data_IF_492420678071
#
_entry.id   IF_492420678071
#
_cell.length_a   1.000
_cell.length_b   1.000
_cell.length_c   1.000
_cell.angle_alpha   90.00
_cell.angle_beta   90.00
_cell.angle_gamma   90.00
#
_symmetry.space_group_name_H-M   'P 1'
#
loop_
_entity.id
_entity.type
_entity.pdbx_description
1 polymer ?
#
# COMPACT_ATOMS: atom_id res chain seq x y z
N UNK A 1 9.99 9.90 19.27
CA UNK A 1 9.57 9.27 17.55
C UNK A 1 10.02 10.07 16.50
N UNK A 2 10.39 9.27 15.40
CA UNK A 2 10.92 10.37 14.29
C UNK A 2 10.14 11.36 13.80
N UNK A 3 10.56 12.32 13.43
CA UNK A 3 9.70 13.27 13.05
C UNK A 3 8.94 12.53 11.76
N UNK A 4 7.89 13.91 11.31
CA UNK A 4 6.98 13.17 10.12
C UNK A 4 7.62 12.97 8.88
N UNK A 5 8.47 13.96 8.56
CA UNK A 5 9.68 14.34 7.23
C UNK A 5 10.47 12.74 8.02
N UNK A 6 10.72 12.06 8.30
CA UNK A 6 11.76 10.89 8.59
C UNK A 6 10.60 9.96 8.55
N UNK A 7 9.33 9.99 9.12
CA UNK A 7 8.67 8.74 8.75
C UNK A 7 7.93 8.89 7.25
N UNK A 8 7.51 9.73 6.98
CA UNK A 8 7.52 9.83 5.43
C UNK A 8 8.51 9.29 4.17
N UNK A 9 9.81 9.55 4.64
CA UNK A 9 11.19 9.00 4.11
C UNK A 9 10.88 7.20 3.80
N UNK A 10 10.75 6.55 5.29
CA UNK A 10 10.56 5.07 5.62
C UNK A 10 9.28 4.89 5.05
N UNK A 11 8.24 5.72 4.59
CA UNK A 11 6.83 5.37 4.34
C UNK A 11 7.07 5.08 2.95
N UNK A 12 7.65 6.11 1.93
CA UNK A 12 7.43 6.03 0.55
C UNK A 12 8.68 5.38 -0.24
N UNK A 13 9.90 5.27 0.27
CA UNK A 13 10.65 3.67 -0.10
C UNK A 13 9.92 2.51 0.22
N UNK A 14 9.50 2.13 1.26
CA UNK A 14 8.50 1.08 1.35
C UNK A 14 7.07 0.90 0.20
N UNK A 15 6.90 2.07 0.01
CA UNK A 15 5.67 1.92 -1.16
C UNK A 15 5.96 1.91 -2.45
N UNK A 16 7.29 2.57 -2.57
CA UNK A 16 8.16 2.22 -4.14
C UNK A 16 9.14 0.59 -3.93
N UNK A 17 9.31 0.02 -3.15
CA UNK A 17 9.59 -1.46 -3.32
C UNK A 17 8.34 -2.15 -3.70
N UNK A 18 7.16 -1.78 -2.72
CA UNK A 18 6.17 -2.66 -2.96
C UNK A 18 5.42 -2.66 -4.20
N UNK A 19 5.20 -1.48 -4.38
CA UNK A 19 4.29 -1.22 -6.30
C UNK A 19 5.50 -1.37 -7.50
N UNK A 20 6.69 -1.53 -6.87
CA UNK A 20 7.90 -2.41 -7.86
C UNK A 20 8.44 -1.30 -8.47
N UNK A 21 8.18 -0.03 -8.19
CA UNK A 21 8.57 1.55 -8.91
C UNK A 21 10.27 1.59 -8.54
N UNK A 22 10.45 0.92 -7.28
CA UNK A 22 12.43 1.03 -6.63
C UNK A 22 13.54 0.87 -7.64
N UNK A 23 13.72 1.34 -8.52
CA UNK A 23 14.96 0.97 -9.15
C UNK A 23 16.23 1.35 -8.67
N UNK A 24 16.55 3.01 -9.17
CA UNK A 24 17.61 3.85 -8.82
C UNK A 24 16.34 4.62 -8.42
N UNK A 25 15.99 4.71 -6.60
CA UNK A 25 15.48 5.70 -5.64
C UNK A 25 16.57 6.30 -5.25
N UNK A 26 16.70 7.21 -4.99
CA UNK A 26 17.13 8.24 -3.44
C UNK A 26 17.01 9.24 -3.05
N UNK A 27 17.14 9.48 -2.20
CA UNK A 27 17.12 10.44 -0.85
C UNK A 27 18.22 11.30 -0.46
N UNK A 28 17.81 12.45 -0.87
CA UNK A 28 18.82 13.12 -0.25
C UNK A 28 18.49 14.37 0.60
N UNK A 29 19.19 14.56 2.15
CA UNK A 29 18.60 15.95 2.93
C UNK A 29 19.44 17.11 1.75
N UNK A 30 18.27 17.73 2.32
CA UNK A 30 18.38 19.69 2.11
C UNK A 30 19.85 20.11 1.72
N UNK A 31 20.51 19.74 2.35
CA UNK A 31 22.28 19.95 2.90
C UNK A 31 23.15 19.23 1.84
N UNK A 32 22.55 18.10 1.53
CA UNK A 32 23.23 17.61 0.41
C UNK A 32 23.10 17.97 -0.61
N UNK A 33 21.37 18.22 -1.18
CA UNK A 33 20.84 18.53 -2.18
C UNK A 33 21.45 20.02 -2.26
N UNK A 34 21.98 20.66 -1.83
CA UNK A 34 21.91 22.08 -1.56
C UNK A 34 23.71 22.19 -2.39
N UNK A 35 24.08 21.02 -1.88
CA UNK A 35 26.00 20.68 -2.43
C UNK A 35 26.11 20.33 -3.54
N UNK A 36 24.79 19.80 -4.14
CA UNK A 36 25.08 19.38 -5.92
C UNK A 36 24.90 20.55 -6.32
N UNK A 37 24.73 22.02 -5.60
CA UNK A 37 24.29 23.15 -6.42
C UNK A 37 23.18 23.06 -7.94
N UNK A 38 22.26 22.28 -7.26
CA UNK A 38 20.84 21.75 -8.77
C UNK A 38 20.01 23.41 -8.63
N UNK A 39 19.49 23.58 -9.83
CA UNK A 39 18.22 25.10 -9.45
C UNK A 39 16.98 24.81 -8.64
N UNK A 40 16.97 23.86 -8.92
CA UNK A 40 15.34 23.66 -8.14
C UNK A 40 15.62 23.09 -7.12
N UNK A 41 14.32 23.25 -6.14
CA UNK A 41 14.18 22.42 -4.49
C UNK A 41 15.01 23.00 -3.51
N UNK A 42 15.68 24.06 -3.77
CA UNK A 42 16.76 24.20 -2.47
C UNK A 42 15.84 24.73 -0.98
N UNK A 43 14.67 24.56 -1.65
CA UNK A 43 13.57 25.23 -0.14
C UNK A 43 13.16 23.87 0.40
N UNK A 44 13.48 22.76 -0.22
CA UNK A 44 12.51 21.54 0.25
C UNK A 44 13.38 21.04 1.59
N UNK A 45 12.71 20.19 2.43
CA UNK A 45 12.60 19.66 3.64
C UNK A 45 13.49 18.14 3.20
N UNK A 46 13.19 17.87 2.05
CA UNK A 46 14.00 16.33 1.86
C UNK A 46 13.57 16.26 -0.27
N UNK A 47 14.28 15.56 -0.46
CA UNK A 47 14.25 15.03 -2.27
C UNK A 47 14.73 14.39 -2.54
N UNK A 48 13.52 13.66 -3.66
CA UNK A 48 13.83 12.25 -3.50
C UNK A 48 13.94 12.57 -5.45
N UNK A 49 15.16 11.60 -5.65
CA UNK A 49 15.48 11.49 -7.04
C UNK A 49 15.11 9.99 -7.31
N UNK A 50 14.47 9.79 -8.39
CA UNK A 50 13.97 8.44 -8.81
C UNK A 50 13.87 8.80 -10.52
N UNK A 51 13.58 7.09 -10.88
CA UNK A 51 13.78 6.57 -12.29
C UNK A 51 12.82 5.49 -12.93
N UNK A 52 12.59 5.50 -13.58
CA UNK A 52 11.58 3.95 -14.59
C UNK A 52 10.74 4.14 -13.99
N UNK A 53 9.62 3.21 -13.16
CA UNK A 53 8.16 3.12 -13.01
C UNK A 53 7.37 4.40 -12.46
N UNK A 54 8.31 4.96 -11.23
CA UNK A 54 7.60 6.52 -10.57
C UNK A 54 7.49 7.76 -11.46
N UNK A 55 9.17 7.86 -12.46
CA UNK A 55 9.34 8.25 -13.67
C UNK A 55 8.21 8.62 -14.30
N UNK A 56 7.74 7.64 -15.14
CA UNK A 56 6.91 7.06 -15.58
C UNK A 56 5.20 7.97 -15.46
N UNK A 57 4.68 7.07 -14.26
CA UNK A 57 3.35 6.92 -13.74
C UNK A 57 3.42 9.21 -13.36
N UNK A 58 4.56 10.33 -13.05
CA UNK A 58 4.48 11.04 -12.72
C UNK A 58 4.43 12.55 -13.99
N UNK A 59 5.70 11.56 -15.24
CA UNK A 59 5.60 12.41 -16.58
C UNK A 59 4.61 12.36 -17.32
N UNK A 60 4.23 11.03 -18.14
CA UNK A 60 3.24 10.21 -19.04
C UNK A 60 1.77 10.24 -18.87
N UNK A 61 1.46 10.18 -17.36
CA UNK A 61 -0.17 9.66 -17.19
C UNK A 61 -0.23 8.81 -16.35
N UNK A 62 -0.16 8.40 -15.11
CA UNK A 62 -0.23 7.69 -14.61
C UNK A 62 -1.11 7.81 -12.68
N UNK A 63 -1.92 6.96 -12.75
CA UNK A 63 -2.79 7.14 -11.43
C UNK A 63 -1.80 7.62 -9.79
N UNK A 64 -1.82 8.67 -9.81
CA UNK A 64 -1.40 8.84 -8.50
C UNK A 64 -1.85 9.46 -7.49
N UNK A 65 -3.25 8.90 -7.20
CA UNK A 65 -3.85 9.41 -6.20
C UNK A 65 -3.53 8.51 -4.42
N UNK A 66 -3.28 7.57 -4.90
CA UNK A 66 -3.21 6.88 -3.54
C UNK A 66 -1.36 7.37 -3.00
N UNK A 67 -0.68 7.59 -3.98
CA UNK A 67 1.09 8.17 -3.66
C UNK A 67 0.26 9.87 -2.91
N UNK A 68 -0.16 10.52 -3.46
CA UNK A 68 -0.43 11.87 -2.98
C UNK A 68 -1.11 11.96 -1.95
N UNK A 69 -2.32 11.42 -1.69
CA UNK A 69 -2.89 11.07 -0.35
C UNK A 69 -1.88 10.11 0.28
N UNK A 70 -1.04 9.48 0.11
CA UNK A 70 -0.34 8.83 1.31
C UNK A 70 0.61 9.79 1.35
N UNK A 71 1.00 10.69 0.80
CA UNK A 71 2.50 11.76 1.24
C UNK A 71 1.82 13.15 1.91
N UNK A 72 0.23 13.48 2.01
CA UNK A 72 -0.27 13.96 2.80
C UNK A 72 -0.67 13.74 3.83
N UNK A 73 -0.78 12.16 3.89
CA UNK A 73 -1.03 11.73 5.30
C UNK A 73 0.02 12.25 6.53
N UNK A 74 1.23 12.70 5.98
CA UNK A 74 2.46 12.60 7.03
C UNK A 74 2.06 14.30 7.10
N UNK A 75 1.19 15.09 6.45
CA UNK A 75 1.55 16.59 6.48
C UNK A 75 2.51 17.26 5.56
N UNK A 76 2.63 16.31 4.17
CA UNK A 76 3.52 17.04 2.82
C UNK A 76 2.97 17.10 1.73
N UNK A 77 3.24 18.37 1.22
CA UNK A 77 3.04 17.91 -0.16
C UNK A 77 4.63 18.17 -1.08
N UNK A 78 4.47 16.96 -2.40
CA UNK A 78 5.49 17.43 -3.31
C UNK A 78 5.36 18.83 -4.38
N UNK A 79 6.47 18.49 -5.06
CA UNK A 79 6.85 19.75 -6.48
C UNK A 79 7.86 19.16 -7.04
N UNK A 80 7.48 18.74 -8.69
CA UNK A 80 8.82 18.32 -9.16
C UNK A 80 9.55 19.56 -9.42
N UNK A 81 11.19 18.94 -9.64
CA UNK A 81 12.02 19.97 -9.73
C UNK A 81 12.43 19.70 -11.57
N UNK A 82 12.78 18.46 -11.88
CA UNK A 82 12.89 18.46 -12.95
C UNK A 82 12.25 16.94 -13.58
N UNK A 83 12.12 16.51 -14.45
CA UNK A 83 11.17 14.98 -14.68
C UNK A 83 11.94 13.78 -13.60
N UNK A 84 13.27 13.92 -13.15
CA UNK A 84 13.66 12.97 -12.23
C UNK A 84 13.86 13.26 -11.08
N UNK A 85 13.08 14.36 -10.31
CA UNK A 85 13.51 14.54 -9.21
C UNK A 85 11.93 15.38 -8.34
N UNK A 86 11.64 15.34 -7.03
CA UNK A 86 10.63 15.59 -6.53
C UNK A 86 11.54 16.28 -5.07
N UNK A 87 10.85 17.48 -4.72
CA UNK A 87 10.63 18.18 -3.26
C UNK A 87 9.57 17.68 -2.24
N UNK A 88 9.84 17.48 -1.03
CA UNK A 88 8.96 17.53 -0.02
C UNK A 88 8.33 18.55 0.92
N UNK A 89 7.55 19.24 0.83
CA UNK A 89 7.27 20.20 1.62
C UNK A 89 5.85 20.61 2.74
N UNK A 90 6.48 21.15 3.55
CA UNK A 90 5.20 20.66 4.63
C UNK A 90 3.70 21.68 4.07
N UNK A 91 2.75 20.73 4.37
CA UNK A 91 1.05 21.31 4.40
C UNK A 91 1.08 22.68 5.62
N UNK A 92 1.09 23.70 5.07
CA UNK A 92 1.08 25.00 5.81
C UNK A 92 -0.29 24.72 6.83
N UNK A 93 -0.14 24.51 8.48
CA UNK A 93 -1.03 24.80 9.60
C UNK A 93 -1.63 23.74 9.31
N UNK A 94 -0.57 22.27 9.09
CA UNK A 94 -0.75 20.72 9.72
C UNK A 94 -0.53 20.57 11.18
N UNK A 95 -1.15 19.95 11.17
CA UNK A 95 -1.01 19.00 12.77
C UNK A 95 0.14 18.48 13.06
N UNK A 96 1.09 18.74 13.60
CA UNK A 96 2.36 17.53 13.61
C UNK A 96 2.42 17.21 14.70
N UNK A 97 1.45 17.27 15.56
CA UNK A 97 1.41 17.00 16.98
C UNK A 97 1.29 15.08 16.95
N UNK A 98 2.45 14.64 17.86
CA UNK A 98 2.02 13.07 17.69
C UNK A 98 0.88 12.85 19.31
N UNK A 99 0.16 12.32 18.67
CA UNK A 99 -0.99 11.04 19.87
C UNK A 99 -0.65 10.60 20.45
N UNK A 100 -0.63 11.13 21.90
CA UNK A 100 -0.33 10.07 23.28
C UNK A 100 -2.14 9.59 23.44
N UNK A 101 -2.08 8.59 23.46
CA UNK A 101 -3.06 7.98 23.74
C UNK A 101 -3.09 6.06 23.42
N UNK A 102 -4.59 5.34 23.68
CA UNK A 102 -4.83 4.52 23.11
C UNK A 102 -5.13 4.70 21.81
N UNK A 103 -5.05 3.12 20.68
CA UNK A 103 -5.13 2.96 19.49
C UNK A 103 -7.25 3.54 19.00
N UNK A 104 -7.83 3.65 19.98
CA UNK A 104 -9.25 4.18 20.25
C UNK A 104 -8.87 5.12 20.12
N UNK A 105 -8.14 6.21 20.68
CA UNK A 105 -8.38 7.32 21.23
C UNK A 105 -7.77 8.37 19.49
N UNK A 106 -6.41 7.53 19.10
CA UNK A 106 -6.13 7.95 17.65
C UNK A 106 -6.80 7.88 16.67
N UNK A 107 -7.99 7.37 16.73
CA UNK A 107 -9.12 6.87 15.52
C UNK A 107 -10.52 8.12 15.97
N UNK A 108 -9.99 8.86 16.63
CA UNK A 108 -11.22 9.86 17.11
C UNK A 108 -10.14 11.10 16.17
N UNK A 109 -9.39 11.18 15.70
CA UNK A 109 -8.54 12.37 15.48
C UNK A 109 -9.59 12.57 13.69
N UNK A 110 -9.61 14.13 13.45
CA UNK A 110 -10.05 14.69 12.43
C UNK A 110 -9.13 13.50 11.21
N UNK A 111 -8.04 13.56 10.84
CA UNK A 111 -7.00 13.08 9.81
C UNK A 111 -7.09 11.42 9.71
N UNK A 112 -7.54 11.03 10.71
CA UNK A 112 -8.08 9.69 10.37
C UNK A 112 -9.71 9.29 10.07
N UNK A 113 -10.76 10.27 10.14
CA UNK A 113 -12.03 10.51 10.01
C UNK A 113 -12.12 10.81 8.40
N UNK A 114 -10.69 11.75 8.02
CA UNK A 114 -11.17 11.75 6.73
C UNK A 114 -10.19 10.74 5.93
N UNK A 115 -9.43 10.32 6.15
CA UNK A 115 -9.12 8.99 5.37
C UNK A 115 -10.23 7.46 5.86
N UNK A 116 -10.40 7.76 6.81
CA UNK A 116 -11.53 6.27 6.68
C UNK A 116 -12.85 7.23 6.04
N UNK A 117 -13.42 8.23 5.88
CA UNK A 117 -14.34 8.69 4.89
C UNK A 117 -13.52 8.22 3.43
N UNK A 118 -12.59 8.82 2.96
CA UNK A 118 -12.41 8.58 1.62
C UNK A 118 -12.14 7.41 1.29
N UNK A 119 -11.75 6.19 2.17
CA UNK A 119 -11.49 4.55 1.79
C UNK A 119 -13.07 4.17 1.59
N UNK A 120 -14.14 4.33 2.67
CA UNK A 120 -15.68 4.35 2.39
C UNK A 120 -16.21 4.76 0.63
N UNK A 121 -15.99 6.04 1.08
CA UNK A 121 -16.16 6.97 -0.57
C UNK A 121 -15.61 5.95 -1.87
N UNK A 122 -14.62 5.58 -1.92
CA UNK A 122 -13.74 5.11 -3.03
C UNK A 122 -14.55 3.23 -2.99
N UNK A 123 -14.67 2.71 -2.05
CA UNK A 123 -15.75 1.75 -2.16
C UNK A 123 -17.28 1.98 -2.36
N UNK A 124 -17.41 2.90 -2.50
CA UNK A 124 -19.06 3.46 -2.75
C UNK A 124 -19.94 2.83 -1.50
N UNK A 125 -19.23 2.90 -0.15
CA UNK A 125 -20.17 2.63 1.07
C UNK A 125 -20.33 1.50 0.95
N UNK A 126 -19.63 0.33 0.21
CA UNK A 126 -20.21 -0.97 0.43
C UNK A 126 -19.12 -1.92 1.27
N UNK A 127 -19.39 -3.05 1.47
CA UNK A 127 -18.00 -3.85 2.17
C UNK A 127 -17.27 -4.43 0.44
N UNK A 128 -16.16 -4.07 0.75
CA UNK A 128 -15.42 -4.57 -0.64
C UNK A 128 -15.39 -6.51 -0.49
N UNK A 129 -15.66 -7.31 0.52
CA UNK A 129 -15.69 -8.50 0.71
C UNK A 129 -17.09 -9.00 0.33
N UNK A 130 -18.51 -8.31 1.05
CA UNK A 130 -19.74 -9.04 0.57
C UNK A 130 -20.86 -8.04 -0.23
N UNK A 131 -20.43 -7.00 -0.07
CA UNK A 131 -21.59 -6.26 -1.07
C UNK A 131 -22.09 -5.47 0.07
N UNK A 132 -22.59 -6.15 1.33
CA UNK A 132 -23.28 -5.10 2.33
C UNK A 132 -23.10 -4.00 2.19
N UNK A 133 -24.07 -2.92 2.93
CA UNK A 133 -23.77 -1.63 3.06
C UNK A 133 -24.15 -1.60 4.50
N UNK A 134 -24.65 -2.24 5.25
CA UNK A 134 -24.57 -2.30 7.27
C UNK A 134 -23.35 -2.37 7.74
N UNK A 135 -23.56 -1.40 8.70
CA UNK A 135 -21.95 -0.64 9.21
C UNK A 135 -21.10 -1.18 9.25
N UNK A 136 -20.62 0.12 8.13
CA UNK A 136 -19.14 0.19 7.50
C UNK A 136 -18.18 0.85 7.98
N UNK A 137 -17.02 0.15 8.30
CA UNK A 137 -15.67 0.14 8.85
C UNK A 137 -14.57 -0.04 8.08
N UNK A 138 -13.47 1.11 8.50
CA UNK A 138 -12.32 0.79 7.81
C UNK A 138 -10.87 0.07 8.42
N UNK A 139 -11.23 -0.86 7.71
CA UNK A 139 -10.00 -2.19 8.04
C UNK A 139 -8.52 -1.85 7.62
N UNK A 140 -7.76 -2.32 8.70
CA UNK A 140 -5.92 -1.94 8.43
C UNK A 140 -5.66 -3.53 8.31
N UNK A 141 -5.19 -3.47 6.45
CA UNK A 141 -5.53 -4.71 5.89
C UNK A 141 -3.58 -5.24 6.96
N UNK A 142 -2.78 -4.26 7.31
CA UNK A 142 -1.45 -4.51 8.00
C UNK A 142 -0.77 -3.40 8.08
N UNK A 143 -0.11 -3.25 8.96
CA UNK A 143 0.58 -2.46 9.56
C UNK A 143 2.09 -1.95 8.74
N UNK A 144 2.50 -1.39 8.23
CA UNK A 144 4.08 -0.93 8.55
C UNK A 144 4.60 -0.68 9.50
N UNK A 145 5.90 -0.80 9.76
CA UNK A 145 7.00 -1.17 10.57
C UNK A 145 6.31 -0.63 11.84
N UNK A 146 5.78 -1.39 12.99
CA UNK A 146 4.85 -1.26 14.02
C UNK A 146 5.78 -0.58 14.97
N UNK A 147 7.66 -0.47 14.75
CA UNK A 147 8.26 0.27 15.23
C UNK A 147 8.49 1.48 15.42
N UNK A 148 8.07 2.13 14.33
CA UNK A 148 8.52 3.56 13.87
C UNK A 148 7.48 4.42 14.73
N UNK A 149 6.08 3.64 14.73
CA UNK A 149 4.92 5.09 15.39
C UNK A 149 4.08 5.57 13.96
N UNK A 150 4.29 5.22 12.91
CA UNK A 150 2.76 5.78 12.01
C UNK A 150 1.94 5.97 12.72
N UNK A 151 1.03 6.99 12.63
CA UNK A 151 -0.32 7.20 13.39
C UNK A 151 -1.41 6.68 12.28
N UNK A 152 -2.81 6.89 12.96
CA UNK A 152 -3.78 5.87 11.85
C UNK A 152 -3.90 5.80 10.72
N UNK A 153 -3.49 7.23 10.09
CA UNK A 153 -3.86 7.79 8.32
C UNK A 153 -2.67 7.18 7.49
N UNK A 154 -1.54 7.49 8.46
CA UNK A 154 -0.05 7.81 7.71
C UNK A 154 0.01 6.26 7.26
N UNK A 155 -0.86 5.20 6.75
CA UNK A 155 -0.76 4.28 5.76
C UNK A 155 -1.23 4.22 4.59
N UNK A 156 -0.72 3.99 3.29
CA UNK A 156 -1.45 3.87 2.13
C UNK A 156 -2.64 3.71 1.94
N UNK A 157 -3.63 3.65 0.90
CA UNK A 157 -5.02 3.46 0.54
C UNK A 157 -4.64 1.71 0.45
N UNK A 158 -4.18 1.53 -0.31
CA UNK A 158 -3.62 -0.27 -0.17
C UNK A 158 -3.49 -0.49 0.93
N UNK A 159 -3.73 -0.34 2.49
CA UNK A 159 -3.63 -0.80 3.62
C UNK A 159 -4.65 -0.79 3.80
N UNK A 160 -5.80 -0.35 3.58
CA UNK A 160 -7.12 -0.25 3.72
C UNK A 160 -8.30 -0.90 3.02
N UNK A 161 -9.11 -1.33 3.87
CA UNK A 161 -10.39 -1.81 3.44
C UNK A 161 -11.61 -1.70 3.96
N UNK A 162 -12.69 -1.11 3.25
CA UNK A 162 -13.71 -0.91 3.47
C UNK A 162 -14.59 -2.47 4.01
N UNK A 163 -15.15 -2.45 4.80
CA UNK A 163 -15.58 -3.35 5.51
C UNK A 163 -16.92 -3.72 6.29
N UNK A 164 -17.75 -4.81 6.35
CA UNK A 164 -18.96 -3.95 7.25
C UNK A 164 -18.18 -5.43 8.56
N UNK A 165 -19.21 -5.10 9.80
CA UNK A 165 -18.29 -5.86 10.44
C UNK A 165 -18.09 -7.18 10.40
N UNK A 166 -19.01 -7.64 10.15
CA UNK A 166 -18.96 -9.24 10.05
C UNK A 166 -17.60 -9.14 9.43
N UNK A 167 -17.84 -9.08 8.22
CA UNK A 167 -16.54 -8.97 7.31
C UNK A 167 -15.10 -8.87 7.95
N UNK A 168 -15.47 -7.77 8.60
CA UNK A 168 -13.90 -6.98 9.51
C UNK A 168 -13.80 -8.27 10.42
N UNK A 169 -14.56 -8.34 11.21
CA UNK A 169 -14.23 -9.71 12.47
C UNK A 169 -13.58 -10.87 11.58
N UNK A 170 -13.97 -11.31 10.65
CA UNK A 170 -13.40 -12.69 10.28
C UNK A 170 -12.11 -12.17 9.37
N UNK A 171 -12.04 -10.91 8.80
CA UNK A 171 -11.03 -10.94 8.33
C UNK A 171 -9.74 -10.76 9.27
N UNK A 172 -9.80 -10.25 10.50
CA UNK A 172 -8.92 -10.15 11.21
C UNK A 172 -8.46 -11.93 11.95
N UNK A 173 -9.31 -12.71 11.86
CA UNK A 173 -9.26 -13.82 12.20
C UNK A 173 -8.52 -14.68 11.08
N UNK A 174 -9.03 -14.60 9.73
CA UNK A 174 -8.00 -15.45 8.83
C UNK A 174 -6.64 -14.54 8.34
N UNK A 175 -5.91 -13.35 8.35
CA UNK A 175 -4.74 -12.67 8.69
C UNK A 175 -3.98 -12.90 9.69
N UNK A 176 -4.51 -13.37 11.02
CA UNK A 176 -4.03 -14.06 11.87
C UNK A 176 -3.36 -14.99 11.39
N UNK A 177 -4.27 -16.35 11.06
CA UNK A 177 -3.95 -17.44 10.51
C UNK A 177 -3.32 -17.80 9.60
N UNK A 178 -3.09 -16.92 8.47
CA UNK A 178 -2.55 -16.94 7.65
C UNK A 178 -1.20 -16.73 7.90
N UNK A 179 -0.79 -15.28 8.77
CA UNK A 179 0.20 -14.79 9.55
C UNK A 179 1.18 -16.07 10.49
N UNK A 180 0.71 -16.94 10.94
CA UNK A 180 0.83 -18.13 11.48
C UNK A 180 1.01 -19.41 10.77
N UNK A 181 0.60 -19.39 9.48
CA UNK A 181 0.60 -20.49 8.22
C UNK A 181 2.35 -20.39 7.64
N UNK A 182 2.29 -19.18 7.34
CA UNK A 182 3.96 -18.10 6.77
C UNK A 182 4.59 -18.25 7.59
N UNK A 183 4.57 -18.50 9.00
CA UNK A 183 5.79 -19.08 9.53
C UNK A 183 5.82 -20.46 9.82
N UNK A 184 5.61 -21.32 9.22
CA UNK A 184 6.07 -22.77 8.58
C UNK A 184 6.77 -22.71 7.66
N UNK A 185 6.88 -21.30 6.82
CA UNK A 185 7.87 -21.67 5.67
C UNK A 185 9.56 -20.81 5.65
N UNK A 186 9.99 -21.22 4.77
CA UNK A 186 11.31 -20.01 4.96
C UNK A 186 10.89 -18.71 4.25
N UNK A 187 11.70 -18.30 4.14
CA UNK A 187 12.01 -16.54 3.44
C UNK A 187 12.08 -16.72 2.03
N UNK A 188 12.75 -17.82 1.20
CA UNK A 188 12.47 -18.26 -0.12
C UNK A 188 10.87 -19.53 -0.35
N UNK A 189 10.63 -19.78 0.80
CA UNK A 189 9.29 -20.71 0.51
C UNK A 189 8.53 -19.25 0.18
N UNK A 190 8.80 -18.37 0.94
CA UNK A 190 7.35 -17.33 1.07
C UNK A 190 7.68 -16.23 -0.01
N UNK A 191 8.89 -16.02 -0.25
CA UNK A 191 8.71 -14.94 -1.50
C UNK A 191 8.39 -16.14 -2.71
N UNK A 192 9.23 -17.02 -3.35
CA UNK A 192 8.68 -17.78 -4.25
C UNK A 192 7.29 -17.98 -4.61
N UNK A 193 6.28 -18.17 -3.27
CA UNK A 193 4.40 -18.20 -3.22
C UNK A 193 4.51 -16.88 -3.42
N UNK A 194 4.91 -15.74 -3.55
CA UNK A 194 4.25 -13.96 -3.86
C UNK A 194 4.44 -14.22 -5.23
N UNK A 195 6.32 -14.47 -5.79
CA UNK A 195 5.94 -14.29 -6.99
C UNK A 195 5.08 -15.00 -7.91
N UNK A 196 5.09 -16.72 -7.49
CA UNK A 196 4.33 -17.63 -7.72
C UNK A 196 2.65 -17.00 -8.31
N UNK A 197 2.16 -16.39 -6.63
CA UNK A 197 0.54 -16.24 -6.53
C UNK A 197 0.48 -14.83 -7.87
N UNK A 198 1.42 -13.92 -7.73
CA UNK A 198 1.44 -12.82 -8.46
C UNK A 198 0.96 -13.30 -9.88
N UNK A 199 2.09 -13.97 -10.20
CA UNK A 199 2.39 -14.55 -11.96
C UNK A 199 1.09 -15.20 -12.23
N UNK A 200 0.61 -16.11 -11.54
CA UNK A 200 -0.83 -16.79 -11.59
C UNK A 200 -1.93 -16.21 -12.13
N UNK A 201 -2.31 -14.60 -10.79
CA UNK A 201 -3.03 -14.00 -11.10
C UNK A 201 -2.81 -12.77 -11.85
N UNK A 202 -1.40 -12.77 -12.49
CA UNK A 202 -1.90 -11.74 -13.56
C UNK A 202 -2.35 -12.54 -14.91
N UNK A 203 -2.18 -13.69 -15.11
CA UNK A 203 -1.95 -14.99 -16.28
C UNK A 203 -3.42 -15.50 -16.33
N UNK A 204 -3.91 -15.26 -15.08
CA UNK A 204 -5.46 -15.88 -15.16
C UNK A 204 -6.55 -15.34 -14.20
N UNK A 205 -7.85 -15.75 -14.56
CA UNK A 205 -8.95 -15.08 -13.58
C UNK A 205 -8.67 -15.22 -12.05
N UNK A 206 -8.73 -14.65 -11.27
CA UNK A 206 -8.45 -15.05 -9.57
C UNK A 206 -9.59 -16.11 -9.02
N UNK A 207 -10.66 -16.13 -9.50
CA UNK A 207 -11.54 -17.25 -9.01
C UNK A 207 -10.69 -18.87 -9.74
N UNK A 208 -10.67 -18.63 -10.93
CA UNK A 208 -9.89 -19.79 -11.45
C UNK A 208 -8.55 -20.70 -10.70
N UNK A 209 -7.66 -19.63 -10.16
CA UNK A 209 -6.47 -19.77 -9.58
C UNK A 209 -7.28 -20.25 -8.35
N UNK A 210 -7.71 -19.72 -7.75
CA UNK A 210 -8.10 -19.94 -6.39
C UNK A 210 -8.84 -21.62 -6.33
N UNK A 211 -10.01 -21.91 -7.35
CA UNK A 211 -10.09 -22.82 -7.45
C UNK A 211 -9.58 -24.64 -7.74
N UNK A 212 -8.40 -23.97 -8.33
CA UNK A 212 -7.41 -24.71 -8.46
C UNK A 212 -6.45 -25.66 -7.58
N UNK A 213 -5.99 -23.96 -6.56
CA UNK A 213 -5.29 -24.86 -5.55
C UNK A 213 -6.30 -25.15 -4.36
N UNK A 214 -7.36 -25.15 -4.14
CA UNK A 214 -8.53 -25.63 -3.35
C UNK A 214 -8.51 -27.40 -3.57
N UNK A 215 -8.04 -27.85 -5.23
CA UNK A 215 -8.24 -29.13 -5.20
C UNK A 215 -7.18 -29.52 -5.30
N UNK A 216 -5.62 -29.19 -4.87
CA UNK A 216 -4.56 -30.17 -4.85
C UNK A 216 -4.57 -31.04 -3.35
N UNK A 217 -5.63 -30.70 -2.63
CA UNK A 217 -5.81 -31.94 -1.25
C UNK A 217 -6.45 -32.58 -1.52
N UNK A 218 -7.13 -33.67 -3.28
CA UNK A 218 -7.69 -34.41 -3.74
C UNK A 218 -7.79 -35.14 -4.85
N UNK A 219 -8.26 -36.23 -5.65
CA UNK A 219 -7.88 -37.05 -6.32
C UNK A 219 -6.95 -36.34 -7.59
N UNK A 220 -6.05 -36.68 -8.28
CA UNK A 220 -5.31 -36.59 -9.46
C UNK A 220 -5.97 -36.55 -10.64
N UNK A 221 -7.25 -36.70 -10.88
CA UNK A 221 -7.92 -36.80 -11.40
C UNK A 221 -9.16 -35.61 -11.34
N UNK A 222 -9.28 -34.70 -10.05
CA UNK A 222 -9.94 -33.41 -10.02
C UNK A 222 -8.64 -32.34 -10.29
N UNK A 223 -7.62 -32.95 -10.06
CA UNK A 223 -6.89 -31.65 -10.39
C UNK A 223 -6.40 -31.74 -11.44
N UNK A 224 -6.29 -32.77 -12.50
CA UNK A 224 -6.29 -32.50 -13.87
C UNK A 224 -7.27 -31.69 -14.50
N UNK A 225 -8.99 -32.23 -14.23
CA UNK A 225 -10.07 -31.17 -14.44
C UNK A 225 -9.76 -29.77 -14.09
N UNK A 226 -9.03 -29.39 -13.01
CA UNK A 226 -9.01 -28.11 -12.67
C UNK A 226 -7.72 -27.21 -13.64
N UNK A 227 -7.35 -28.14 -13.81
CA UNK A 227 -5.52 -27.33 -14.59
C UNK A 227 -6.22 -27.20 -15.91
N UNK A 228 -7.18 -28.11 -16.35
CA UNK A 228 -7.94 -27.97 -17.62
C UNK A 228 -8.62 -26.80 -17.78
N UNK A 229 -9.47 -26.66 -16.52
CA UNK A 229 -10.71 -25.19 -16.35
C UNK A 229 -9.61 -24.08 -16.77
N UNK A 230 -8.27 -24.29 -15.37
CA UNK A 230 -7.54 -22.66 -15.26
C UNK A 230 -7.21 -22.24 -16.82
N UNK A 231 -6.85 -23.00 -18.10
CA UNK A 231 -6.16 -22.83 -18.69
C UNK A 231 -6.94 -22.16 -19.96
N UNK A 232 -8.25 -22.60 -19.57
CA UNK A 232 -9.67 -21.73 -20.46
C UNK A 232 -9.77 -19.84 -20.05
N UNK A 233 -9.43 -19.90 -19.05
CA UNK A 233 -9.62 -18.59 -18.14
C UNK A 233 -8.91 -17.68 -17.79
N UNK A 234 -7.70 -17.69 -19.49
CA UNK A 234 -6.36 -16.89 -19.29
C UNK A 234 -7.04 -15.56 -19.51
N UNK A 235 -6.67 -14.66 -18.92
CA UNK A 235 -7.03 -13.39 -18.91
C UNK A 235 -6.34 -12.78 -20.33
N UNK A 236 -7.23 -11.91 -21.08
CA UNK A 236 -6.59 -10.93 -22.60
C UNK A 236 -5.53 -10.08 -22.02
N UNK A 237 -4.41 -10.68 -21.53
CA UNK A 237 -3.07 -10.03 -21.65
C UNK A 237 -2.66 -9.71 -23.44
N UNK A 238 -2.88 -8.34 -23.81
CA UNK A 238 -2.45 -7.26 -24.61
C UNK A 238 -0.90 -7.48 -25.21
#
# INVERSE_FOLDING_TARGET
MPSNIERLKIAVEEWLIRNELDIDTGFSSIEEWRARNEDFLNDAELVLVFEGGLYTMLNYGGDTAEFDEYIESFGYFYELGHSWNMGFYPIPNYDYTTLIGSYAQKLQDTRWKEKSKLVKERAGWKCQDCGSIDRIETHHCYYTVMREGNEPWEYPLSALRCLCRSCHEDRSKIESRMRAYLAKLTTNQIDSLKEGLNTAFYWFESDAVVELLSKLGHSDEEIYMAVADLLKKRNDTE
#
